data_IF_789161022924
#
_entry.id   IF_789161022924
#
_cell.length_a   1.000
_cell.length_b   1.000
_cell.length_c   1.000
_cell.angle_alpha   90.00
_cell.angle_beta   90.00
_cell.angle_gamma   90.00
#
_symmetry.space_group_name_H-M   'P 1'
#
loop_
_entity.id
_entity.type
_entity.pdbx_description
1 polymer ?
#
# COMPACT_ATOMS: atom_id res chain seq x y z
N UNK A 1 30.90 -4.77 31.46
CA UNK A 1 29.74 -3.84 31.48
C UNK A 1 29.16 -3.88 30.07
N UNK A 2 27.87 -3.78 29.92
CA UNK A 2 27.20 -3.89 29.15
C UNK A 2 26.81 -2.27 28.50
N UNK A 3 27.25 -1.65 27.07
CA UNK A 3 26.33 -0.59 27.03
C UNK A 3 24.97 -1.05 27.26
N UNK A 4 24.56 -0.24 27.90
CA UNK A 4 23.24 0.14 27.38
C UNK A 4 23.11 0.93 25.97
N UNK A 5 22.00 0.79 25.87
CA UNK A 5 21.53 1.26 24.79
C UNK A 5 21.10 2.67 25.33
N UNK A 6 21.69 3.90 24.82
CA UNK A 6 21.35 5.10 25.94
C UNK A 6 19.92 5.61 25.80
N UNK A 7 19.16 5.75 26.21
CA UNK A 7 17.68 5.46 26.03
C UNK A 7 17.25 7.08 25.22
N UNK A 8 18.09 8.08 24.28
CA UNK A 8 18.08 8.34 23.10
C UNK A 8 17.56 7.40 22.06
N UNK A 9 18.18 6.04 21.97
CA UNK A 9 17.66 5.33 21.18
C UNK A 9 16.47 5.18 20.37
N UNK A 10 15.71 4.79 21.77
CA UNK A 10 14.25 4.04 21.74
C UNK A 10 13.48 5.88 20.99
N UNK A 11 14.09 6.59 21.03
CA UNK A 11 13.69 8.02 21.17
C UNK A 11 13.64 7.94 19.45
N UNK A 12 14.52 7.94 18.82
CA UNK A 12 15.01 7.75 17.60
C UNK A 12 14.39 6.31 16.60
N UNK A 13 14.20 5.55 17.50
CA UNK A 13 13.00 4.69 16.36
C UNK A 13 11.99 4.71 16.46
N UNK A 14 11.32 5.39 17.88
CA UNK A 14 9.97 5.84 17.53
C UNK A 14 9.45 7.37 16.68
N UNK A 15 10.79 7.95 16.67
CA UNK A 15 10.42 9.25 15.52
C UNK A 15 10.63 8.33 14.27
N UNK A 16 11.18 7.46 13.91
CA UNK A 16 11.78 7.15 12.74
C UNK A 16 10.32 6.22 12.27
N UNK A 17 9.95 5.23 13.25
CA UNK A 17 8.04 4.48 13.11
C UNK A 17 7.55 5.53 12.69
N UNK A 18 7.59 6.72 13.58
CA UNK A 18 6.04 7.97 13.27
C UNK A 18 6.41 8.23 12.24
N UNK A 19 7.51 8.51 11.26
CA UNK A 19 7.70 9.07 10.20
C UNK A 19 7.38 7.88 8.60
N UNK A 20 7.94 6.44 8.61
CA UNK A 20 7.70 6.01 8.07
C UNK A 20 6.91 4.92 7.77
N UNK A 21 5.90 4.77 9.17
CA UNK A 21 5.07 3.83 8.57
C UNK A 21 3.89 4.55 7.53
N UNK A 22 3.51 5.80 8.03
CA UNK A 22 2.62 6.47 7.17
C UNK A 22 3.44 6.72 5.67
N UNK A 23 4.33 6.77 5.33
CA UNK A 23 5.39 6.65 4.02
C UNK A 23 5.05 5.14 3.29
N UNK A 24 5.33 4.27 4.29
CA UNK A 24 5.10 2.91 3.73
C UNK A 24 3.52 2.84 3.35
N UNK A 25 2.68 3.19 4.41
CA UNK A 25 1.18 2.69 3.98
C UNK A 25 0.89 3.03 2.23
N UNK A 26 1.19 4.43 2.24
CA UNK A 26 1.32 4.91 0.96
C UNK A 26 2.04 4.08 -0.14
N UNK A 27 3.10 3.44 -0.02
CA UNK A 27 3.42 2.76 -0.83
C UNK A 27 2.98 1.37 -1.34
N UNK A 28 3.14 1.11 0.15
CA UNK A 28 1.72 -0.31 0.30
C UNK A 28 0.71 0.06 -0.98
N UNK A 29 0.14 1.06 -0.50
CA UNK A 29 -1.37 1.55 -1.39
C UNK A 29 -0.97 1.57 -2.94
N UNK A 30 0.51 1.57 -3.75
CA UNK A 30 0.66 2.32 -4.95
C UNK A 30 0.88 0.84 -4.94
N UNK A 31 2.02 -0.41 -4.53
CA UNK A 31 2.31 -1.12 -4.68
C UNK A 31 0.72 -2.32 -5.38
N UNK A 32 -0.04 -2.32 -4.42
CA UNK A 32 -1.26 -2.61 -4.68
C UNK A 32 -2.15 -2.46 -6.10
N UNK A 33 -2.08 -0.99 -6.54
CA UNK A 33 -2.31 -0.35 -7.62
C UNK A 33 -1.76 -0.56 -9.00
N UNK A 34 -0.48 -0.72 -8.70
CA UNK A 34 0.69 -1.47 -10.03
C UNK A 34 -0.12 -3.30 -10.46
N UNK A 35 -0.49 -3.88 -9.37
CA UNK A 35 -1.05 -5.23 -9.54
C UNK A 35 -2.57 -5.30 -9.75
N UNK A 36 -3.19 -3.78 -9.88
CA UNK A 36 -4.51 -4.35 -10.09
C UNK A 36 -5.59 -4.51 -9.21
N UNK A 37 -5.17 -4.73 -7.82
CA UNK A 37 -5.83 -4.92 -6.67
C UNK A 37 -6.88 -3.80 -5.85
N UNK A 38 -7.28 -3.99 -5.14
CA UNK A 38 -8.49 -3.12 -4.97
C UNK A 38 -7.77 -2.37 -3.49
N UNK A 39 -7.40 -0.76 -3.73
CA UNK A 39 -6.28 -0.11 -2.93
C UNK A 39 -7.19 -0.22 -1.26
N UNK A 40 -6.52 -0.60 -0.28
CA UNK A 40 -6.40 -0.77 0.73
C UNK A 40 -6.99 0.83 1.33
N UNK A 41 -8.14 0.92 2.32
CA UNK A 41 -8.12 2.13 2.99
C UNK A 41 -7.01 2.53 3.59
N UNK A 42 -6.60 3.86 4.05
CA UNK A 42 -5.21 4.23 4.57
C UNK A 42 -4.97 3.93 5.57
N UNK A 43 -5.98 3.80 6.58
CA UNK A 43 -6.34 3.06 8.17
C UNK A 43 -5.83 1.59 8.20
N UNK A 44 -6.48 0.54 7.02
CA UNK A 44 -5.76 -0.70 6.85
C UNK A 44 -4.93 -0.94 6.49
N UNK A 45 -4.08 0.22 5.59
CA UNK A 45 -2.55 -0.12 4.76
C UNK A 45 -1.67 0.14 6.52
N UNK A 46 -2.56 1.32 7.03
CA UNK A 46 -1.41 1.66 7.76
C UNK A 46 -1.08 0.08 9.01
N UNK A 47 -2.32 -0.57 9.67
CA UNK A 47 -2.28 -1.44 9.94
C UNK A 47 -1.70 -2.80 9.55
N UNK A 48 -2.17 -2.83 8.17
CA UNK A 48 -1.27 -4.14 7.81
C UNK A 48 0.52 -3.89 8.06
N UNK A 49 0.80 -2.48 7.67
CA UNK A 49 2.52 -2.07 7.44
C UNK A 49 2.91 -2.01 9.10
N UNK A 50 2.28 -2.17 9.86
CA UNK A 50 2.68 -1.78 11.35
C UNK A 50 3.02 -3.75 11.73
N UNK A 51 1.79 -4.38 11.42
CA UNK A 51 1.89 -5.67 11.79
C UNK A 51 2.57 -6.60 10.93
N UNK A 52 2.81 -6.42 9.83
CA UNK A 52 4.14 -6.64 8.73
C UNK A 52 5.37 -6.55 9.41
N UNK A 53 5.63 -5.13 9.93
CA UNK A 53 6.79 -4.61 10.04
C UNK A 53 7.51 -5.23 11.47
N UNK A 54 6.32 -5.39 12.40
CA UNK A 54 6.58 -5.69 13.98
C UNK A 54 6.77 -7.26 13.52
N UNK A 55 5.97 -8.26 12.69
CA UNK A 55 5.80 -9.51 12.50
C UNK A 55 7.21 -9.95 11.61
N UNK A 56 7.65 -9.79 10.72
CA UNK A 56 8.66 -9.84 10.28
C UNK A 56 9.97 -9.59 11.18
N UNK A 57 9.96 -8.66 11.72
CA UNK A 57 11.22 -8.57 13.01
C UNK A 57 11.13 -9.40 14.22
N UNK A 58 10.28 -9.97 15.00
CA UNK A 58 9.90 -10.84 15.54
C UNK A 58 10.11 -12.01 14.98
N UNK A 59 9.86 -12.15 13.83
CA UNK A 59 10.21 -13.73 13.16
C UNK A 59 11.83 -13.97 12.99
N UNK A 60 12.32 -12.96 12.28
CA UNK A 60 13.69 -12.62 12.19
C UNK A 60 14.42 -12.85 13.52
N UNK A 61 13.92 -12.43 14.61
CA UNK A 61 14.32 -12.27 15.60
C UNK A 61 14.93 -13.77 15.99
N UNK A 62 13.66 -14.21 16.56
CA UNK A 62 13.24 -15.34 17.19
C UNK A 62 14.10 -16.52 16.52
N UNK A 63 13.84 -16.29 14.80
CA UNK A 63 14.40 -17.43 14.16
C UNK A 63 16.29 -17.42 14.29
N UNK A 64 16.68 -15.99 14.19
CA UNK A 64 18.01 -15.94 14.60
C UNK A 64 18.50 -16.19 15.93
N UNK A 65 17.63 -16.11 17.03
CA UNK A 65 18.33 -16.57 18.08
C UNK A 65 18.44 -18.32 17.97
N UNK A 66 17.21 -18.61 17.63
CA UNK A 66 17.10 -20.63 17.65
C UNK A 66 18.20 -20.89 16.65
N UNK A 67 18.57 -20.19 15.62
CA UNK A 67 19.81 -20.81 14.89
C UNK A 67 21.10 -20.66 15.57
N UNK A 68 21.27 -19.55 16.48
CA UNK A 68 22.63 -19.28 17.08
C UNK A 68 22.65 -20.36 18.16
N UNK A 69 21.63 -20.87 18.65
CA UNK A 69 21.42 -21.61 19.85
C UNK A 69 21.85 -23.40 19.13
N UNK A 70 21.21 -23.30 18.00
CA UNK A 70 20.97 -24.93 17.42
C UNK A 70 23.00 -24.50 17.00
N UNK A 71 23.57 -24.02 16.44
CA UNK A 71 24.29 -23.84 15.59
C UNK A 71 25.49 -23.60 16.47
N UNK A 72 25.70 -23.59 17.82
CA UNK A 72 26.56 -22.87 18.82
C UNK A 72 28.12 -23.64 18.68
N UNK A 73 28.17 -25.24 18.43
CA UNK A 73 29.58 -25.44 17.58
C UNK A 73 30.23 -24.84 16.54
N UNK A 74 29.18 -24.65 15.54
CA UNK A 74 29.81 -23.76 14.22
C UNK A 74 29.84 -22.43 14.47
N UNK A 75 29.02 -22.09 14.98
CA UNK A 75 29.83 -20.63 15.91
C UNK A 75 31.04 -20.38 16.16
N UNK A 76 31.61 -21.03 17.15
CA UNK A 76 32.59 -21.11 17.98
C UNK A 76 33.55 -21.80 16.87
N UNK A 77 34.10 -22.35 15.70
CA UNK A 77 34.39 -22.93 14.90
C UNK A 77 35.01 -22.44 14.00
N UNK A 78 34.82 -21.13 13.58
CA UNK A 78 35.57 -20.37 12.67
C UNK A 78 36.50 -19.36 13.35
N UNK A 79 37.95 -20.57 13.04
CA UNK A 79 39.42 -20.06 12.99
C UNK A 79 39.98 -18.32 13.87
N UNK A 80 38.90 -17.76 14.44
CA UNK A 80 39.49 -16.45 15.13
C UNK A 80 40.28 -16.73 16.44
N UNK A 81 39.80 -18.10 16.92
CA UNK A 81 40.78 -18.37 18.46
C UNK A 81 41.54 -19.28 18.46
N UNK A 82 42.62 -19.47 18.27
CA UNK A 82 44.10 -20.25 18.69
C UNK A 82 43.30 -21.16 20.11
N UNK A 83 42.85 -20.17 20.93
CA UNK A 83 42.56 -20.28 22.54
C UNK A 83 41.86 -21.08 23.04
N UNK A 84 41.57 -22.26 23.23
CA UNK A 84 40.52 -23.12 23.65
C UNK A 84 39.93 -22.38 24.66
N UNK A 85 40.02 -21.96 25.88
CA UNK A 85 39.61 -21.46 26.79
C UNK A 85 38.36 -20.29 26.05
N UNK A 86 38.74 -19.36 25.14
CA UNK A 86 38.00 -18.11 25.28
C UNK A 86 36.70 -18.89 24.52
N UNK A 87 36.93 -20.08 23.40
CA UNK A 87 36.11 -20.90 22.91
C UNK A 87 34.70 -21.68 24.18
N UNK A 88 35.60 -21.79 24.73
CA UNK A 88 34.52 -22.83 25.74
C UNK A 88 33.83 -21.57 27.04
N UNK A 89 34.45 -20.44 26.64
CA UNK A 89 34.11 -18.82 27.63
C UNK A 89 32.49 -18.54 26.81
N UNK A 90 32.56 -18.04 25.05
CA UNK A 90 31.87 -18.19 24.61
C UNK A 90 30.56 -18.96 24.07
N UNK A 91 31.13 -20.34 24.51
CA UNK A 91 30.37 -21.37 24.50
C UNK A 91 29.25 -21.46 25.98
N UNK A 92 29.63 -21.28 26.89
CA UNK A 92 29.09 -20.89 27.96
C UNK A 92 28.52 -19.94 28.21
N UNK A 93 28.60 -18.67 27.61
CA UNK A 93 27.84 -17.69 27.05
C UNK A 93 26.79 -17.71 26.58
N UNK A 94 26.75 -18.79 25.49
CA UNK A 94 25.25 -18.52 24.62
C UNK A 94 24.93 -19.72 25.47
N UNK A 95 24.68 -20.39 25.97
CA UNK A 95 24.33 -21.65 26.83
C UNK A 95 23.60 -20.36 27.89
N UNK A 96 24.04 -19.86 28.48
CA UNK A 96 23.71 -19.26 29.69
C UNK A 96 22.17 -17.78 28.80
N UNK A 97 22.57 -17.62 27.12
CA UNK A 97 21.75 -16.51 26.94
C UNK A 97 20.27 -16.80 26.67
N UNK A 98 19.27 -16.32 27.47
CA UNK A 98 18.04 -16.77 27.30
C UNK A 98 17.52 -15.62 26.08
N UNK A 99 16.03 -15.63 25.37
CA UNK A 99 15.69 -15.34 24.73
C UNK A 99 14.97 -13.35 25.16
N UNK A 100 15.10 -13.47 26.34
CA UNK A 100 15.10 -11.85 26.58
C UNK A 100 16.43 -11.22 26.98
N UNK A 101 17.98 -11.48 27.11
CA UNK A 101 19.18 -11.13 27.10
C UNK A 101 19.49 -10.68 25.66
N UNK A 102 18.95 -11.98 24.59
CA UNK A 102 19.20 -11.87 23.26
C UNK A 102 18.18 -10.64 22.65
N UNK A 103 16.77 -10.03 23.12
CA UNK A 103 16.33 -9.23 22.43
C UNK A 103 16.79 -8.00 22.99
N UNK A 104 17.29 -7.77 23.93
CA UNK A 104 18.27 -6.34 24.49
C UNK A 104 19.69 -6.32 24.14
N UNK A 105 20.29 -7.53 23.10
CA UNK A 105 21.51 -6.97 22.82
C UNK A 105 20.95 -6.34 20.95
N UNK A 106 22.44 -5.17 20.95
CA UNK A 106 22.40 -4.43 19.89
C UNK A 106 22.34 -5.39 18.70
N UNK A 107 20.98 -4.62 17.52
CA UNK A 107 21.32 -5.40 16.16
C UNK A 107 22.17 -5.59 15.81
N UNK A 108 22.97 -4.93 15.70
CA UNK A 108 24.43 -4.80 14.77
C UNK A 108 24.90 -6.53 15.46
N UNK A 109 25.14 -6.74 16.67
CA UNK A 109 25.61 -7.95 17.20
C UNK A 109 25.02 -8.87 17.10
N UNK A 110 23.48 -8.95 17.19
CA UNK A 110 22.73 -10.19 16.61
C UNK A 110 22.78 -10.15 15.47
N UNK A 111 22.77 -9.57 14.21
CA UNK A 111 23.21 -9.91 12.75
C UNK A 111 24.34 -10.45 13.14
N UNK A 112 25.88 -10.35 13.31
CA UNK A 112 26.87 -10.48 13.18
C UNK A 112 26.84 -12.01 13.65
N UNK A 113 26.66 -12.04 15.11
CA UNK A 113 26.16 -13.71 15.71
C UNK A 113 25.24 -14.39 14.71
N UNK A 114 24.00 -14.02 13.91
CA UNK A 114 23.10 -14.96 12.76
C UNK A 114 24.01 -15.26 11.80
N UNK A 115 24.98 -13.95 11.07
CA UNK A 115 25.71 -13.95 10.25
C UNK A 115 26.94 -15.05 10.04
N UNK A 116 27.24 -15.40 11.48
CA UNK A 116 28.17 -16.46 11.37
C UNK A 116 27.75 -17.81 11.13
N UNK A 117 26.42 -18.22 10.92
CA UNK A 117 26.10 -19.69 11.18
C UNK A 117 25.92 -20.21 9.33
N UNK A 118 27.01 -20.92 9.19
CA UNK A 118 27.56 -21.33 8.05
C UNK A 118 26.20 -21.99 7.27
N UNK A 119 25.87 -21.71 6.19
CA UNK A 119 24.88 -22.60 5.43
C UNK A 119 23.16 -21.67 5.46
N UNK A 120 23.20 -21.13 6.73
CA UNK A 120 21.91 -20.46 7.07
C UNK A 120 21.56 -18.96 7.94
N UNK A 121 22.52 -18.45 7.44
CA UNK A 121 22.47 -16.95 7.86
C UNK A 121 21.57 -15.87 6.94
N UNK A 122 20.91 -16.55 5.58
CA UNK A 122 20.12 -16.17 4.82
C UNK A 122 18.63 -16.55 5.51
N UNK A 123 18.72 -17.35 6.15
CA UNK A 123 17.43 -17.94 6.63
C UNK A 123 16.05 -17.43 7.29
N UNK A 124 16.62 -16.63 8.45
CA UNK A 124 15.92 -15.93 9.39
C UNK A 124 15.41 -14.73 8.44
N UNK A 125 15.99 -13.67 7.04
CA UNK A 125 15.45 -13.07 6.04
C UNK A 125 14.22 -13.86 5.55
N UNK A 126 14.47 -14.91 5.27
CA UNK A 126 13.28 -15.87 4.24
C UNK A 126 12.43 -15.98 4.82
N UNK A 127 12.44 -16.29 6.09
CA UNK A 127 10.57 -16.41 7.43
C UNK A 127 10.60 -15.12 7.67
N UNK A 128 11.11 -13.86 7.68
CA UNK A 128 11.10 -12.78 7.97
C UNK A 128 9.63 -12.29 6.58
N UNK A 129 10.20 -12.72 5.32
CA UNK A 129 9.84 -12.15 4.22
C UNK A 129 8.61 -13.05 3.81
N UNK A 130 8.67 -14.38 4.38
CA UNK A 130 7.36 -15.06 4.45
C UNK A 130 6.07 -14.94 5.01
N UNK A 131 6.80 -14.74 6.42
CA UNK A 131 5.36 -13.88 7.65
C UNK A 131 5.11 -12.44 6.65
N UNK A 132 6.07 -11.60 6.47
CA UNK A 132 5.45 -10.44 5.62
C UNK A 132 4.05 -10.52 4.09
N UNK A 133 4.74 -11.32 3.76
CA UNK A 133 3.89 -12.22 2.86
C UNK A 133 2.68 -12.41 3.40
N UNK A 134 2.41 -13.05 4.21
CA UNK A 134 1.32 -13.91 4.87
C UNK A 134 0.02 -12.92 5.36
N UNK A 135 0.96 -12.22 6.11
CA UNK A 135 0.30 -11.25 6.99
C UNK A 135 -0.49 -10.22 6.15
N UNK A 136 0.09 -9.90 4.41
CA UNK A 136 -0.11 -8.97 3.50
C UNK A 136 -1.25 -10.10 2.23
N UNK A 137 -1.31 -11.50 2.95
CA UNK A 137 -2.78 -11.96 2.31
C UNK A 137 -3.86 -11.86 2.69
N UNK A 138 -3.44 -11.96 4.32
CA UNK A 138 -4.77 -12.10 5.11
C UNK A 138 -5.35 -10.31 5.32
N UNK A 139 -4.13 -9.63 5.44
CA UNK A 139 -4.56 -8.02 5.35
C UNK A 139 -5.28 -7.57 4.23
N UNK A 140 -4.83 -8.14 2.85
CA UNK A 140 -5.50 -7.89 1.65
C UNK A 140 -6.58 -8.76 0.92
N UNK A 141 -6.45 -9.65 1.06
CA UNK A 141 -7.20 -10.93 0.42
C UNK A 141 -7.03 -10.94 -0.86
N UNK A 142 -5.51 -11.38 -0.90
CA UNK A 142 -5.14 -11.31 -2.13
C UNK A 142 -4.47 -13.17 -2.46
N UNK A 143 -4.04 -13.55 -3.16
CA UNK A 143 -3.57 -14.64 -3.38
C UNK A 143 -1.73 -14.28 -3.06
N UNK A 144 -1.20 -15.73 -2.38
CA UNK A 144 0.11 -15.36 -1.92
C UNK A 144 0.96 -15.08 -2.79
N UNK A 145 0.88 -15.44 -3.93
CA UNK A 145 1.82 -15.13 -4.82
C UNK A 145 1.69 -13.87 -5.40
N UNK A 146 0.02 -13.03 -5.59
CA UNK A 146 0.25 -11.15 -5.83
C UNK A 146 0.94 -10.66 -4.47
N UNK A 147 0.41 -11.35 -3.14
CA UNK A 147 1.02 -10.61 -1.82
C UNK A 147 2.44 -10.81 -1.92
N UNK A 148 3.61 -11.69 -2.02
CA UNK A 148 4.48 -11.61 -2.40
C UNK A 148 5.09 -10.31 -3.17
N UNK A 149 4.60 -10.48 -4.22
CA UNK A 149 5.00 -9.40 -5.33
C UNK A 149 4.65 -7.78 -4.85
N UNK A 150 3.83 -7.74 -4.12
CA UNK A 150 2.93 -6.31 -3.35
C UNK A 150 4.25 -5.89 -2.43
N UNK A 151 4.78 -6.82 -1.41
CA UNK A 151 5.29 -7.04 -0.40
C UNK A 151 7.22 -6.49 -1.21
N UNK A 152 7.39 -7.37 -2.25
CA UNK A 152 8.81 -7.06 -2.61
C UNK A 152 8.86 -5.38 -3.40
N UNK A 153 7.55 -5.14 -3.93
CA UNK A 153 7.61 -3.87 -4.73
C UNK A 153 7.55 -2.81 -3.43
N UNK A 154 6.84 -3.31 -2.66
CA UNK A 154 6.43 -2.23 -1.55
C UNK A 154 7.79 -1.93 -0.88
N UNK A 155 8.80 -3.18 -0.33
CA UNK A 155 9.95 -2.94 -0.29
C UNK A 155 10.99 -2.33 -0.34
N UNK A 156 11.25 -2.44 -1.66
CA UNK A 156 12.00 -1.94 -2.76
C UNK A 156 12.11 -0.31 -2.89
N UNK A 157 10.66 0.14 -2.58
CA UNK A 157 10.15 1.50 -2.70
C UNK A 157 10.68 2.23 -1.51
N UNK A 158 10.17 1.88 -0.66
CA UNK A 158 10.83 2.12 1.29
C UNK A 158 12.08 2.08 1.26
N UNK A 159 12.91 1.49 0.47
CA UNK A 159 14.55 1.45 0.50
C UNK A 159 15.12 2.90 0.21
N UNK A 160 14.32 2.72 -1.21
CA UNK A 160 14.97 3.89 -2.27
C UNK A 160 14.51 5.06 -1.58
N UNK A 161 12.90 5.46 -0.68
CA UNK A 161 12.59 6.41 -0.20
C UNK A 161 13.47 6.95 0.59
N UNK A 162 14.29 5.72 1.73
CA UNK A 162 14.90 5.69 2.54
C UNK A 162 16.42 6.23 2.36
N UNK A 163 16.71 5.95 1.35
CA UNK A 163 18.39 5.75 0.84
C UNK A 163 18.13 7.59 0.43
N UNK A 164 16.90 8.06 -0.46
CA UNK A 164 16.58 9.26 -0.81
C UNK A 164 16.88 10.67 -0.13
N UNK A 165 15.76 9.52 1.25
CA UNK A 165 15.45 10.84 2.51
C UNK A 165 16.60 11.14 2.88
N UNK A 166 17.62 9.77 3.33
CA UNK A 166 18.65 10.20 4.00
C UNK A 166 19.57 11.22 2.90
N UNK A 167 19.94 11.02 1.59
CA UNK A 167 20.90 11.66 1.17
C UNK A 167 20.64 12.88 1.09
N UNK A 168 18.82 13.34 0.68
CA UNK A 168 17.95 14.74 0.80
C UNK A 168 18.27 15.51 2.69
N UNK A 169 18.19 14.73 3.88
CA UNK A 169 18.92 15.65 4.45
C UNK A 169 20.03 15.64 4.88
N UNK A 170 21.09 14.53 4.65
CA UNK A 170 22.52 15.06 4.80
C UNK A 170 22.82 16.74 3.84
N UNK A 171 21.97 16.49 2.46
CA UNK A 171 22.72 17.68 1.57
C UNK A 171 21.89 18.87 1.79
N UNK A 172 20.56 19.10 2.67
CA UNK A 172 19.65 19.77 2.89
C UNK A 172 20.46 20.83 4.42
N UNK A 173 20.84 19.66 5.45
CA UNK A 173 21.58 20.13 6.40
C UNK A 173 22.87 20.68 5.89
N UNK A 174 23.40 20.01 4.52
CA UNK A 174 24.85 21.13 4.54
C UNK A 174 24.12 22.18 3.64
N UNK A 175 23.20 22.19 3.07
CA UNK A 175 22.60 24.28 2.46
C UNK A 175 21.94 24.98 3.34
N UNK A 176 20.96 24.01 4.33
CA UNK A 176 20.86 24.96 5.24
C UNK A 176 21.46 25.65 6.15
N UNK A 177 22.27 24.79 6.54
CA UNK A 177 23.64 25.56 7.40
C UNK A 177 24.22 26.32 6.44
N UNK A 178 24.25 27.54 6.46
CA UNK A 178 24.19 28.84 5.47
C UNK A 178 26.18 28.72 5.00
N UNK A 179 26.22 28.63 3.85
CA UNK A 179 27.11 28.86 3.07
C UNK A 179 28.01 29.96 2.76
N UNK A 180 27.60 31.02 3.56
CA UNK A 180 28.59 32.43 3.89
C UNK A 180 29.13 31.72 5.56
N UNK A 181 29.28 30.48 5.97
CA UNK A 181 30.78 29.76 6.15
C UNK A 181 30.71 28.88 4.78
N UNK A 182 31.18 29.25 3.80
CA UNK A 182 32.12 28.30 3.32
C UNK A 182 33.44 28.22 4.26
N UNK A 183 33.28 27.03 5.09
CA UNK A 183 34.42 27.21 6.12
C UNK A 183 35.45 27.49 5.67
N UNK A 184 36.21 28.36 6.02
CA UNK A 184 37.41 29.45 5.41
C UNK A 184 37.89 28.12 5.22
N UNK A 185 38.73 28.13 4.32
CA UNK A 185 39.53 27.04 3.69
C UNK A 185 40.65 27.20 4.89
N UNK A 186 41.21 26.20 5.63
CA UNK A 186 42.13 26.56 6.86
C UNK A 186 43.28 26.86 6.50
N UNK A 187 43.97 27.73 5.43
CA UNK A 187 44.10 28.71 5.30
C UNK A 187 44.02 30.10 5.59
N UNK A 188 42.69 30.74 4.82
CA UNK A 188 41.70 31.47 5.04
C UNK A 188 41.13 31.86 6.51
N UNK A 189 41.30 30.94 6.78
CA UNK A 189 40.78 31.13 8.48
C UNK A 189 41.62 31.31 9.47
N UNK A 190 42.93 30.74 9.05
CA UNK A 190 43.97 30.65 9.44
C UNK A 190 44.91 32.16 9.82
N UNK A 191 44.60 32.89 8.44
CA UNK A 191 45.09 34.50 7.75
C UNK A 191 44.31 35.29 8.77
N UNK A 192 42.70 35.17 8.55
CA UNK A 192 41.95 35.93 9.09
C UNK A 192 41.95 35.65 10.74
N UNK A 193 42.27 35.00 11.59
CA UNK A 193 42.42 34.62 12.79
C UNK A 193 43.91 35.15 13.47
N UNK A 194 44.56 34.95 12.82
CA UNK A 194 46.41 35.71 12.33
C UNK A 194 46.43 37.36 12.44
N UNK A 195 45.55 37.96 12.00
CA UNK A 195 45.54 39.40 11.35
C UNK A 195 44.42 39.77 12.86
N UNK A 196 43.04 39.16 13.21
CA UNK A 196 42.57 39.66 14.57
C UNK A 196 43.44 39.65 15.44
N UNK A 197 44.48 38.40 15.62
CA UNK A 197 44.85 38.09 17.20
C UNK A 197 46.30 39.58 16.89
N UNK A 198 46.78 39.53 15.84
CA UNK A 198 47.91 40.44 15.59
C UNK A 198 47.53 41.96 15.97
N UNK A 199 46.30 42.19 15.54
CA UNK A 199 45.93 42.81 15.74
C UNK A 199 45.15 43.41 17.28
N UNK A 200 44.85 42.59 18.23
CA UNK A 200 44.54 42.55 19.80
C UNK A 200 45.61 42.71 20.46
N UNK A 201 46.65 41.67 20.03
CA UNK A 201 48.22 41.77 20.87
C UNK A 201 49.18 42.45 19.90
N UNK A 202 49.87 43.72 20.06
CA UNK A 202 50.99 44.44 19.34
C UNK A 202 51.77 42.99 19.98
N UNK A 203 53.23 43.87 19.19
CA UNK A 203 54.49 42.55 19.06
C UNK A 203 54.79 43.03 20.16
N UNK A 204 54.76 44.31 20.72
CA UNK A 204 55.40 44.60 22.57
C UNK A 204 54.43 43.97 23.40
N UNK A 205 53.28 43.50 23.68
CA UNK A 205 52.85 42.89 24.69
C UNK A 205 53.06 41.26 24.38
N UNK A 206 53.10 41.01 23.25
CA UNK A 206 53.73 39.61 22.85
C UNK A 206 54.95 39.20 23.65
N UNK A 207 55.58 40.37 23.08
CA UNK A 207 57.14 40.38 23.47
C UNK A 207 57.26 40.43 25.52
N UNK A 208 56.11 41.12 26.22
CA UNK A 208 56.60 41.12 27.49
C UNK A 208 55.51 39.92 28.07
N UNK A 209 55.05 38.52 27.58
CA UNK A 209 54.55 38.04 27.74
C UNK A 209 52.82 37.77 28.33
N UNK A 210 52.51 38.68 27.86
CA UNK A 210 51.11 39.13 28.41
C UNK A 210 50.11 38.51 27.46
N UNK A 211 50.47 38.10 25.89
CA UNK A 211 49.56 37.28 25.21
C UNK A 211 49.59 35.91 25.89
N UNK A 212 48.19 35.08 25.85
CA UNK A 212 48.01 33.53 25.81
C UNK A 212 49.25 33.01 24.97
N UNK A 213 50.08 31.29 25.87
CA UNK A 213 51.21 31.23 24.80
C UNK A 213 50.79 30.59 23.52
N UNK A 214 49.00 30.13 23.36
CA UNK A 214 48.40 29.75 22.03
C UNK A 214 47.29 29.98 21.99
N UNK A 215 46.86 30.74 20.71
CA UNK A 215 46.04 31.52 20.50
C UNK A 215 44.57 30.45 20.30
N UNK A 216 43.45 30.69 21.38
CA UNK A 216 42.41 29.87 21.20
C UNK A 216 41.94 29.59 19.42
N UNK A 217 42.47 29.74 18.95
CA UNK A 217 41.65 29.86 17.19
C UNK A 217 42.95 28.53 16.44
N UNK A 218 44.01 28.50 16.75
CA UNK A 218 44.24 27.54 16.32
C UNK A 218 43.89 26.12 17.06
N UNK A 219 43.74 26.01 17.93
CA UNK A 219 43.47 24.46 18.51
C UNK A 219 41.83 24.09 18.07
N UNK A 220 40.96 25.17 17.64
CA UNK A 220 39.45 25.04 16.67
C UNK A 220 40.16 24.72 15.87
N UNK A 221 41.19 25.20 14.86
CA UNK A 221 41.21 24.99 13.64
C UNK A 221 41.70 23.72 13.55
N UNK A 222 42.89 22.96 14.51
CA UNK A 222 43.49 22.22 14.47
C UNK A 222 42.14 20.92 14.64
N UNK A 223 40.67 21.22 15.73
CA UNK A 223 40.18 20.21 15.88
C UNK A 223 39.24 20.42 14.61
N UNK A 224 38.82 21.74 13.92
CA UNK A 224 38.25 21.31 12.21
C UNK A 224 39.02 20.54 11.64
N UNK A 225 40.01 20.08 10.99
CA UNK A 225 41.00 19.81 10.20
C UNK A 225 40.95 18.24 10.48
N UNK A 226 40.86 17.83 11.80
CA UNK A 226 40.82 16.73 12.26
C UNK A 226 39.70 16.19 11.90
N UNK A 227 38.39 16.54 11.99
CA UNK A 227 37.08 16.43 11.96
C UNK A 227 37.13 16.20 10.44
N UNK A 228 37.18 17.07 9.61
CA UNK A 228 37.09 17.06 8.17
C UNK A 228 38.06 16.16 7.74
N UNK A 229 39.12 16.03 8.19
CA UNK A 229 40.02 14.34 7.50
C UNK A 229 39.14 13.00 8.36
N UNK A 230 38.60 13.17 9.58
CA UNK A 230 37.73 11.90 9.95
C UNK A 230 36.65 11.89 9.11
N UNK A 231 35.85 12.66 8.65
CA UNK A 231 34.74 13.16 8.16
C UNK A 231 34.82 12.70 6.61
N UNK A 232 36.39 12.59 5.48
CA UNK A 232 36.80 11.97 4.63
C UNK A 232 37.25 10.73 4.92
N UNK A 233 38.05 10.18 5.62
CA UNK A 233 38.25 9.07 5.79
C UNK A 233 37.36 8.13 6.34
N UNK A 234 36.01 8.26 6.51
CA UNK A 234 34.75 7.76 6.98
C UNK A 234 34.09 7.82 5.40
N UNK A 235 33.88 8.72 4.79
CA UNK A 235 33.64 8.39 3.33
C UNK A 235 34.15 7.99 2.21
N UNK A 236 35.66 8.04 2.23
CA UNK A 236 36.44 7.60 1.16
C UNK A 236 36.37 6.16 1.13
N UNK A 237 36.92 4.85 2.36
CA UNK A 237 36.60 3.41 1.76
C UNK A 237 35.18 3.13 1.63
N UNK A 238 33.61 4.02 1.57
CA UNK A 238 32.32 3.48 0.59
C UNK A 238 32.71 4.48 -0.63
N UNK A 239 33.30 5.53 -1.17
CA UNK A 239 33.27 5.46 -2.63
C UNK A 239 33.90 4.77 -3.10
N UNK A 240 35.38 4.39 -2.73
CA UNK A 240 36.43 2.98 -3.02
C UNK A 240 35.60 2.02 -3.14
N UNK A 241 35.13 1.54 -2.10
CA UNK A 241 34.37 -0.23 -2.09
C UNK A 241 33.07 0.34 -3.48
N UNK A 242 32.20 1.38 -3.31
CA UNK A 242 31.11 1.28 -4.45
C UNK A 242 31.76 1.74 -6.26
N UNK A 243 32.96 2.69 -6.07
CA UNK A 243 33.59 2.36 -7.24
C UNK A 243 34.39 1.00 -7.97
N UNK A 244 35.00 0.33 -6.93
CA UNK A 244 35.66 -1.13 -7.14
C UNK A 244 33.88 -2.16 -7.94
N UNK A 245 32.98 -1.96 -6.68
CA UNK A 245 31.66 -2.75 -7.60
C UNK A 245 31.48 -2.11 -8.37
N UNK A 246 31.49 -0.93 -9.05
CA UNK A 246 30.72 -0.41 -10.54
C UNK A 246 31.83 -0.47 -11.39
N UNK A 247 33.04 -0.22 -11.09
CA UNK A 247 34.24 -0.93 -12.06
C UNK A 247 34.09 -1.66 -13.21
N UNK A 248 33.48 -3.11 -13.04
CA UNK A 248 33.01 -4.00 -14.20
C UNK A 248 31.84 -3.18 -15.20
N UNK A 249 31.08 -2.35 -14.79
CA UNK A 249 29.74 -1.25 -15.90
C UNK A 249 30.33 -0.91 -16.11
N UNK A 250 31.37 0.14 -15.35
CA UNK A 250 32.33 1.09 -15.84
C UNK A 250 33.14 1.21 -17.11
N UNK A 251 33.58 -0.14 -17.03
CA UNK A 251 34.44 -0.56 -18.45
C UNK A 251 34.15 -0.34 -19.91
N UNK A 252 32.35 -0.09 -20.09
CA UNK A 252 31.75 -0.16 -21.19
C UNK A 252 31.76 1.66 -21.02
N UNK A 253 31.55 2.42 -20.67
CA UNK A 253 32.24 3.55 -20.18
C UNK A 253 32.88 4.40 -21.22
N UNK A 254 32.88 5.56 -22.40
CA UNK A 254 34.12 6.25 -22.63
C UNK A 254 34.99 6.54 -21.36
N UNK A 255 36.67 6.76 -22.07
CA UNK A 255 37.31 7.20 -21.29
C UNK A 255 36.98 8.37 -19.83
N UNK A 256 36.99 9.26 -21.02
CA UNK A 256 35.93 10.50 -20.81
C UNK A 256 35.46 10.80 -19.25
N UNK A 257 34.21 9.78 -19.62
CA UNK A 257 32.88 9.62 -18.43
C UNK A 257 33.71 8.82 -17.55
N UNK A 258 34.58 7.71 -17.83
CA UNK A 258 35.86 6.93 -16.43
C UNK A 258 36.23 7.92 -15.88
N UNK A 259 36.38 8.75 -16.28
CA UNK A 259 37.69 9.84 -15.71
C UNK A 259 36.85 10.72 -14.97
N UNK A 260 35.77 11.17 -15.45
CA UNK A 260 34.43 12.02 -14.50
C UNK A 260 34.46 11.38 -13.49
N UNK A 261 33.36 10.25 -13.88
CA UNK A 261 32.98 9.72 -12.55
C UNK A 261 34.06 9.29 -11.27
N UNK A 262 35.34 9.12 -11.85
CA UNK A 262 36.46 9.03 -10.29
C UNK A 262 37.01 10.84 -10.28
N UNK A 263 37.03 11.66 -10.83
CA UNK A 263 36.71 13.03 -10.67
C UNK A 263 36.24 13.31 -9.29
N UNK A 264 34.87 12.65 -9.15
CA UNK A 264 33.86 12.99 -8.27
C UNK A 264 32.50 13.14 -8.86
N UNK A 265 32.41 12.98 -10.19
CA UNK A 265 31.45 13.32 -10.98
C UNK A 265 30.52 12.23 -10.48
N UNK A 266 30.68 10.78 -9.68
CA UNK A 266 29.79 10.36 -9.23
C UNK A 266 28.70 11.11 -8.01
N UNK A 267 29.21 12.09 -7.78
CA UNK A 267 27.89 12.72 -6.57
C UNK A 267 27.35 13.55 -7.52
N UNK A 268 27.60 13.93 -8.89
CA UNK A 268 26.41 14.51 -9.63
C UNK A 268 25.45 13.81 -10.37
N UNK A 269 26.12 12.43 -10.40
CA UNK A 269 24.92 11.81 -10.95
C UNK A 269 23.99 11.00 -9.89
N UNK A 270 24.73 11.07 -8.85
CA UNK A 270 23.45 10.49 -7.23
C UNK A 270 22.53 11.83 -7.20
N UNK A 271 23.00 13.01 -7.31
CA UNK A 271 22.67 14.64 -6.90
C UNK A 271 21.27 15.00 -7.97
N UNK A 272 21.77 14.15 -9.48
CA UNK A 272 20.70 14.00 -10.57
C UNK A 272 19.82 13.29 -10.36
N UNK A 273 19.92 11.93 -9.89
CA UNK A 273 18.95 10.55 -9.86
C UNK A 273 18.00 11.35 -8.64
N UNK A 274 18.41 11.80 -7.14
CA UNK A 274 17.63 12.40 -6.30
C UNK A 274 16.79 13.63 -6.73
N UNK A 275 17.29 14.94 -7.54
CA UNK A 275 16.45 15.07 -8.14
C UNK A 275 15.27 14.48 -9.22
N UNK A 276 15.75 13.87 -10.35
CA UNK A 276 14.50 13.09 -10.72
C UNK A 276 13.49 12.25 -9.79
N UNK A 277 14.00 11.98 -8.44
CA UNK A 277 13.14 11.10 -7.79
C UNK A 277 12.44 12.25 -7.15
N UNK A 278 12.84 13.63 -6.72
CA UNK A 278 12.08 14.66 -6.23
C UNK A 278 11.21 15.30 -6.97
N UNK A 279 11.20 15.28 -8.34
CA UNK A 279 10.37 15.90 -9.55
C UNK A 279 9.09 14.53 -9.63
N UNK A 280 9.75 13.38 -10.23
CA UNK A 280 8.80 12.07 -9.78
C UNK A 280 7.47 12.16 -8.68
N UNK A 281 8.03 12.71 -7.10
CA UNK A 281 7.20 12.62 -5.39
C UNK A 281 6.88 14.29 -6.19
N UNK A 282 7.00 14.73 -6.33
CA UNK A 282 6.40 16.40 -6.36
C UNK A 282 4.81 16.27 -7.43
N UNK A 283 5.57 15.59 -8.54
CA UNK A 283 4.35 14.89 -9.49
C UNK A 283 3.38 14.07 -9.33
N UNK A 284 3.78 13.27 -7.81
CA UNK A 284 3.16 12.27 -7.44
C UNK A 284 2.13 13.22 -6.41
N UNK A 285 2.94 14.23 -5.57
CA UNK A 285 2.34 14.57 -4.36
C UNK A 285 1.58 15.89 -4.96
N UNK A 286 1.54 16.73 -6.00
CA UNK A 286 0.26 17.12 -7.27
C UNK A 286 -0.96 16.22 -7.62
N UNK A 287 -0.78 14.90 -7.91
CA UNK A 287 -1.69 14.16 -8.05
C UNK A 287 -2.12 13.54 -6.76
N UNK A 288 -1.53 13.11 -6.18
CA UNK A 288 -1.85 13.01 -4.30
C UNK A 288 -2.73 14.56 -3.63
N UNK A 289 -2.37 15.46 -3.67
CA UNK A 289 -2.75 16.62 -3.55
C UNK A 289 -4.18 17.27 -4.14
N UNK A 290 -4.16 16.76 -5.77
CA UNK A 290 -5.73 16.80 -6.38
C UNK A 290 -6.91 15.84 -6.02
N UNK A 291 -5.87 14.20 -5.42
CA UNK A 291 -6.96 13.39 -4.55
C UNK A 291 -7.13 13.86 -3.63
N UNK A 292 -6.73 14.26 -2.29
CA UNK A 292 -6.76 14.62 -1.58
C UNK A 292 -7.79 15.84 -1.74
N UNK A 293 -7.63 16.93 -2.04
CA UNK A 293 -7.99 17.90 -2.12
C UNK A 293 -9.95 17.94 -2.98
N UNK A 294 -9.56 16.62 -4.34
CA UNK A 294 -10.96 16.28 -4.35
C UNK A 294 -11.69 15.29 -3.40
N UNK A 295 -10.83 14.80 -2.20
CA UNK A 295 -11.22 13.93 -1.00
C UNK A 295 -12.70 15.26 -0.49
N UNK A 296 -12.69 16.31 -0.23
CA UNK A 296 -13.66 17.16 -0.06
C UNK A 296 -14.63 17.42 -0.38
N UNK A 297 -14.50 17.16 -1.48
CA UNK A 297 -16.13 17.45 -2.33
C UNK A 297 -15.99 16.61 -3.78
N UNK A 298 -15.49 16.13 -3.87
CA UNK A 298 -15.63 14.92 -4.65
C UNK A 298 -17.69 15.22 -4.45
N UNK A 299 -18.24 15.21 -4.77
CA UNK A 299 -19.29 15.45 -5.03
C UNK A 299 -20.41 14.30 -4.77
N UNK A 300 -20.91 13.69 -3.62
CA UNK A 300 -21.51 12.71 -3.32
C UNK A 300 -22.46 13.27 -4.21
N UNK A 301 -22.57 12.22 -5.85
CA UNK A 301 -23.73 12.20 -6.68
C UNK A 301 -24.89 12.29 -5.77
N UNK A 302 -25.69 13.32 -5.63
CA UNK A 302 -27.30 13.25 -4.70
C UNK A 302 -27.53 11.74 -5.25
N UNK A 303 -27.70 10.92 -4.32
CA UNK A 303 -28.15 9.32 -4.71
C UNK A 303 -29.32 9.75 -5.87
N UNK A 304 -28.91 9.40 -7.13
CA UNK A 304 -29.73 9.61 -8.44
C UNK A 304 -30.88 9.01 -7.80
N UNK A 305 -31.61 10.16 -7.62
CA UNK A 305 -33.18 9.51 -7.06
C UNK A 305 -33.90 9.17 -7.68
N UNK A 306 -33.66 7.98 -7.22
CA UNK A 306 -34.48 6.56 -8.26
C UNK A 306 -36.40 7.01 -8.07
N UNK A 307 -36.28 7.12 -9.81
CA UNK A 307 -37.77 7.84 -10.01
C UNK A 307 -38.72 6.89 -9.53
N UNK A 308 -40.00 7.43 -8.91
CA UNK A 308 -40.67 6.91 -8.00
C UNK A 308 -41.51 6.28 -9.23
N UNK A 309 -42.19 5.05 -9.41
CA UNK A 309 -42.56 3.97 -10.37
C UNK A 309 -43.53 3.68 -9.89
N UNK A 310 -45.09 4.66 -11.16
CA UNK A 310 -46.48 4.11 -10.14
C UNK A 310 -47.14 2.98 -11.28
N UNK A 311 -47.32 1.99 -10.62
CA UNK A 311 -47.82 0.71 -11.12
C UNK A 311 -49.60 1.25 -11.77
N UNK A 312 -49.91 2.29 -11.41
CA UNK A 312 -51.56 2.66 -11.78
C UNK A 312 -51.91 3.29 -13.21
N UNK A 313 -50.82 3.54 -14.26
CA UNK A 313 -50.62 3.58 -15.47
C UNK A 313 -50.36 2.35 -16.23
N UNK A 314 -49.64 1.12 -15.88
CA UNK A 314 -49.34 0.45 -17.16
C UNK A 314 -50.45 -0.53 -17.13
N UNK A 315 -51.64 -0.75 -16.30
CA UNK A 315 -52.68 -1.81 -16.65
C UNK A 315 -53.52 -1.23 -17.77
N UNK A 316 -53.80 -0.48 -18.67
CA UNK A 316 -54.18 0.35 -19.88
C UNK A 316 -53.78 0.16 -21.31
N UNK A 317 -52.66 -0.80 -20.97
CA UNK A 317 -52.13 -0.83 -22.73
C UNK A 317 -52.97 -2.40 -22.88
N UNK A 318 -53.34 -2.40 -23.88
CA UNK A 318 -54.33 -3.42 -24.77
C UNK A 318 -53.09 -4.72 -25.20
N UNK A 319 -53.18 -5.43 -24.42
CA UNK A 319 -52.04 -7.00 -24.78
C UNK A 319 -52.33 -7.71 -25.75
N UNK A 320 -51.66 -7.82 -26.81
CA UNK A 320 -51.89 -8.88 -27.23
C UNK A 320 -51.63 -9.82 -26.80
N UNK A 321 -52.78 -11.00 -26.50
CA UNK A 321 -52.57 -12.68 -25.83
C UNK A 321 -51.63 -13.21 -26.85
N UNK A 322 -50.42 -13.56 -26.26
CA UNK A 322 -49.71 -14.36 -27.28
C UNK A 322 -50.15 -15.75 -27.05
N UNK A 323 -49.46 -17.38 -27.37
CA UNK A 323 -49.92 -18.02 -26.74
C UNK A 323 -48.83 -18.93 -25.66
N UNK A 324 -48.33 -18.34 -24.99
CA UNK A 324 -47.92 -18.39 -23.77
C UNK A 324 -48.10 -17.48 -22.49
N UNK A 325 -48.92 -18.45 -21.56
CA UNK A 325 -49.23 -17.43 -20.16
C UNK A 325 -47.80 -17.48 -19.11
N UNK A 326 -47.96 -16.47 -18.79
CA UNK A 326 -46.83 -16.22 -17.31
C UNK A 326 -47.61 -16.94 -16.30
N UNK A 327 -46.98 -17.37 -15.29
CA UNK A 327 -47.43 -17.70 -14.29
C UNK A 327 -46.67 -17.31 -12.87
N UNK A 328 -47.19 -17.08 -11.42
CA UNK A 328 -46.31 -16.81 -10.42
C UNK A 328 -46.47 -17.28 -9.47
N UNK A 329 -46.19 -18.26 -8.58
CA UNK A 329 -46.80 -19.45 -8.06
C UNK A 329 -47.72 -20.35 -8.33
N UNK A 330 -48.08 -20.84 -9.29
CA UNK A 330 -49.41 -20.78 -10.19
C UNK A 330 -50.47 -20.50 -10.37
N UNK A 331 -50.75 -18.67 -10.06
CA UNK A 331 -51.83 -17.51 -10.01
C UNK A 331 -51.19 -17.10 -12.12
N UNK A 332 -51.96 -16.70 -12.52
CA UNK A 332 -51.90 -16.40 -13.57
C UNK A 332 -51.38 -14.97 -13.58
N UNK A 333 -50.55 -14.47 -14.26
CA UNK A 333 -50.43 -13.26 -14.17
C UNK A 333 -49.65 -12.61 -15.72
N UNK A 334 -49.41 -11.34 -15.76
CA UNK A 334 -48.79 -10.89 -17.14
C UNK A 334 -47.88 -9.91 -16.48
N UNK A 335 -46.54 -9.64 -17.28
CA UNK A 335 -45.49 -8.30 -17.18
C UNK A 335 -45.96 -7.34 -16.89
N UNK A 336 -45.67 -6.46 -16.26
CA UNK A 336 -45.94 -5.26 -16.63
C UNK A 336 -44.48 -3.99 -16.46
N UNK A 337 -43.99 -4.22 -15.99
CA UNK A 337 -42.58 -3.11 -15.47
C UNK A 337 -41.22 -4.60 -15.51
N UNK A 338 -40.31 -3.87 -15.95
CA UNK A 338 -39.25 -4.90 -15.84
C UNK A 338 -38.18 -3.51 -15.54
N UNK A 339 -36.74 -3.54 -14.31
CA UNK A 339 -36.49 -2.85 -13.77
C UNK A 339 -34.67 -3.46 -13.67
N UNK A 340 -34.05 -3.11 -15.08
CA UNK A 340 -32.44 -3.62 -15.01
C UNK A 340 -31.86 -2.35 -14.40
N UNK A 341 -30.81 -3.62 -13.32
CA UNK A 341 -29.63 -2.54 -12.62
C UNK A 341 -28.59 -3.41 -13.01
N UNK A 342 -27.18 -2.40 -13.26
CA UNK A 342 -25.42 -3.24 -13.26
C UNK A 342 -25.18 -4.07 -12.22
N UNK A 343 -24.74 -4.73 -11.73
CA UNK A 343 -24.16 -5.07 -10.69
C UNK A 343 -23.06 -4.78 -10.70
N UNK A 344 -22.35 -4.64 -9.57
CA UNK A 344 -20.84 -4.22 -9.31
C UNK A 344 -19.63 -3.41 -10.81
N UNK A 345 -18.58 -2.91 -9.95
CA UNK A 345 -17.99 -2.18 -11.14
C UNK A 345 -17.94 -2.66 -12.84
N UNK A 346 -18.01 -4.00 -12.68
CA UNK A 346 -17.81 -4.73 -14.12
C UNK A 346 -19.04 -5.12 -15.39
N UNK A 347 -20.11 -4.49 -15.10
CA UNK A 347 -21.19 -4.97 -15.65
C UNK A 347 -21.15 -3.42 -16.58
N UNK A 348 -20.67 -4.09 -18.10
CA UNK A 348 -21.18 -2.74 -19.11
C UNK A 348 -22.38 -2.11 -19.04
N UNK A 349 -22.63 -1.26 -19.98
CA UNK A 349 -23.61 -0.74 -20.34
C UNK A 349 -25.04 -1.43 -20.81
N UNK A 350 -26.06 -1.44 -19.87
CA UNK A 350 -27.51 -2.21 -20.21
C UNK A 350 -28.11 -1.18 -21.17
N UNK A 351 -29.03 -1.87 -21.89
CA UNK A 351 -29.60 -1.28 -22.79
C UNK A 351 -31.06 -1.56 -22.73
N UNK A 352 -32.03 -1.02 -23.21
CA UNK A 352 -33.46 -1.39 -22.57
C UNK A 352 -33.62 -2.37 -23.69
N UNK A 353 -33.23 -3.02 -25.08
CA UNK A 353 -33.70 -3.70 -25.77
C UNK A 353 -32.55 -4.86 -25.66
N UNK A 354 -32.11 -5.33 -24.78
CA UNK A 354 -31.65 -6.21 -23.91
C UNK A 354 -32.52 -6.91 -23.09
N UNK A 355 -33.51 -6.58 -22.32
CA UNK A 355 -34.17 -6.73 -21.65
C UNK A 355 -35.05 -8.19 -22.05
N UNK A 356 -35.20 -8.19 -23.06
CA UNK A 356 -35.79 -9.75 -23.53
C UNK A 356 -35.15 -11.17 -23.77
N UNK A 357 -33.94 -10.69 -23.77
CA UNK A 357 -32.31 -11.61 -24.01
C UNK A 357 -32.16 -12.20 -22.36
N UNK A 358 -32.34 -10.63 -21.44
CA UNK A 358 -32.02 -11.06 -19.93
C UNK A 358 -33.13 -11.67 -19.19
N UNK A 359 -34.39 -11.53 -19.96
CA UNK A 359 -35.49 -12.46 -19.28
C UNK A 359 -35.31 -13.57 -19.52
N UNK A 360 -35.13 -14.01 -20.98
CA UNK A 360 -35.19 -14.96 -20.92
C UNK A 360 -33.78 -16.11 -20.16
N UNK A 361 -33.05 -14.97 -19.63
CA UNK A 361 -31.83 -16.29 -18.93
C UNK A 361 -32.60 -16.45 -18.00
N UNK A 362 -33.22 -15.43 -17.07
CA UNK A 362 -34.15 -15.90 -16.00
C UNK A 362 -34.87 -16.81 -16.20
N UNK A 363 -35.73 -16.82 -16.77
CA UNK A 363 -36.73 -17.96 -17.10
C UNK A 363 -36.89 -18.24 -18.79
N UNK A 364 -36.92 -19.34 -19.25
CA UNK A 364 -36.51 -19.70 -20.78
C UNK A 364 -38.12 -19.52 -21.43
N UNK A 365 -38.36 -18.56 -22.67
CA UNK A 365 -39.61 -18.41 -22.82
C UNK A 365 -40.12 -17.05 -22.60
N UNK A 366 -39.22 -16.52 -21.33
CA UNK A 366 -39.86 -14.99 -20.67
C UNK A 366 -40.04 -13.99 -21.78
N UNK A 367 -38.75 -13.60 -22.63
CA UNK A 367 -38.41 -13.16 -23.32
C UNK A 367 -39.46 -12.72 -24.54
N UNK A 368 -40.53 -14.14 -25.17
CA UNK A 368 -41.27 -13.83 -26.06
C UNK A 368 -42.34 -13.92 -25.50
N UNK A 369 -42.89 -13.42 -23.80
CA UNK A 369 -43.52 -13.02 -22.99
C UNK A 369 -43.41 -12.16 -23.03
N UNK A 370 -41.92 -10.72 -22.88
CA UNK A 370 -42.01 -9.77 -22.75
C UNK A 370 -42.53 -9.07 -24.44
N UNK A 371 -42.18 -9.49 -25.27
CA UNK A 371 -42.73 -9.47 -26.26
C UNK A 371 -44.06 -9.28 -26.78
N UNK A 372 -44.74 -10.00 -26.29
CA UNK A 372 -46.50 -10.18 -25.86
C UNK A 372 -46.94 -9.27 -25.12
N UNK A 373 -46.56 -9.10 -24.17
CA UNK A 373 -47.10 -8.25 -22.94
C UNK A 373 -46.89 -6.78 -23.26
N UNK A 374 -45.30 -6.43 -23.40
CA UNK A 374 -44.72 -5.22 -23.88
C UNK A 374 -44.89 -4.19 -22.66
N UNK A 375 -43.88 -4.89 -21.45
CA UNK A 375 -43.57 -4.25 -20.32
C UNK A 375 -42.86 -3.33 -20.36
N UNK A 376 -43.34 -2.23 -19.58
CA UNK A 376 -42.18 -0.74 -19.46
C UNK A 376 -41.00 -1.63 -19.04
N UNK A 377 -39.49 -0.90 -19.70
CA UNK A 377 -38.33 -1.46 -19.11
C UNK A 377 -37.64 0.45 -19.08
N UNK A 378 -37.37 0.08 -17.24
CA UNK A 378 -36.58 1.15 -16.78
C UNK A 378 -35.47 0.82 -16.26
N UNK A 379 -34.27 1.71 -16.72
CA UNK A 379 -32.54 1.17 -16.71
C UNK A 379 -32.54 2.27 -15.35
N UNK A 380 -31.70 1.22 -14.31
CA UNK A 380 -31.27 1.71 -12.98
C UNK A 380 -30.13 2.33 -12.84
N UNK A 381 -29.46 2.79 -12.62
CA UNK A 381 -27.94 3.42 -11.76
C UNK A 381 -27.32 1.55 -11.08
N UNK A 382 -25.94 1.75 -11.49
CA UNK A 382 -25.74 0.61 -10.66
C UNK A 382 -25.68 0.41 -9.23
N UNK A 383 -26.11 -1.13 -9.15
CA UNK A 383 -26.46 -1.22 -7.83
C UNK A 383 -24.88 -2.20 -7.59
N UNK A 384 -24.32 -2.13 -5.88
CA UNK A 384 -23.71 -2.52 -6.00
C UNK A 384 -24.08 -4.24 -4.68
N UNK A 385 -25.33 -4.45 -4.61
CA UNK A 385 -25.92 -4.99 -3.99
C UNK A 385 -27.27 -5.83 -4.24
N UNK A 386 -27.16 -7.02 -4.49
CA UNK A 386 -28.48 -7.31 -4.54
C UNK A 386 -29.65 -7.13 -3.24
N UNK A 387 -29.18 -7.14 -1.94
CA UNK A 387 -30.40 -6.75 -1.22
C UNK A 387 -30.59 -4.94 -0.92
N UNK A 388 -29.54 -4.02 -1.74
CA UNK A 388 -29.81 -2.72 -2.20
C UNK A 388 -30.69 -2.58 -2.83
N UNK A 389 -30.58 -3.27 -3.77
CA UNK A 389 -31.49 -3.20 -4.46
C UNK A 389 -32.94 -3.70 -4.96
N UNK A 390 -32.96 -5.07 -4.39
CA UNK A 390 -34.27 -5.16 -3.67
C UNK A 390 -34.90 -4.77 -3.16
N UNK A 391 -34.07 -3.94 -1.71
CA UNK A 391 -34.71 -2.72 -1.50
C UNK A 391 -35.48 -1.60 -1.65
N UNK A 392 -34.60 -1.67 -2.45
CA UNK A 392 -34.90 0.02 -3.63
C UNK A 392 -36.15 -0.26 -4.82
N UNK A 393 -35.99 -1.39 -5.06
CA UNK A 393 -37.44 -1.66 -6.24
C UNK A 393 -38.83 -1.58 -5.52
N UNK A 394 -38.19 -2.43 -4.13
CA UNK A 394 -39.44 -2.55 -3.39
C UNK A 394 -40.21 -1.50 -2.72
N UNK A 395 -39.34 -0.48 -1.89
CA UNK A 395 -39.57 0.99 -1.91
C UNK A 395 -40.23 2.06 -2.85
N UNK A 396 -39.44 1.99 -3.98
CA UNK A 396 -39.94 3.05 -5.39
C UNK A 396 -41.01 2.74 -6.00
N UNK A 397 -41.23 0.90 -6.30
CA UNK A 397 -42.64 1.08 -7.07
C UNK A 397 -43.80 1.07 -6.39
N UNK A 398 -44.53 1.86 -6.50
CA UNK A 398 -45.60 2.07 -5.69
C UNK A 398 -46.90 1.15 -6.56
N UNK A 399 -47.66 0.23 -5.74
CA UNK A 399 -48.73 -0.02 -6.27
C UNK A 399 -50.07 0.50 -6.15
N UNK A 400 -51.24 0.53 -6.55
CA UNK A 400 -52.31 1.08 -7.01
C UNK A 400 -52.87 0.93 -5.81
N UNK A 401 -53.05 -0.26 -5.16
CA UNK A 401 -53.86 -1.01 -3.86
C UNK A 401 -52.91 -0.76 -2.53
N UNK A 402 -51.79 0.37 -2.68
CA UNK A 402 -51.43 0.47 -1.44
C UNK A 402 -50.57 -0.58 -0.79
N UNK A 403 -51.46 -1.75 -0.46
CA UNK A 403 -51.02 -2.46 0.82
C UNK A 403 -50.15 -3.66 0.19
N UNK A 404 -48.86 -3.59 0.49
CA UNK A 404 -48.61 -4.96 -0.30
C UNK A 404 -48.55 -6.70 -0.19
N UNK A 405 -49.35 -6.72 1.32
CA UNK A 405 -49.96 -7.95 0.62
C UNK A 405 -51.84 -7.86 0.21
N UNK A 406 -52.18 -7.17 -0.35
CA UNK A 406 -53.65 -7.28 -0.35
C UNK A 406 -53.62 -6.37 -2.14
N UNK A 407 -52.53 -6.77 -2.87
CA UNK A 407 -52.24 -6.43 -4.69
C UNK A 407 -52.63 -7.14 -5.49
N UNK A 408 -52.77 -6.62 -6.90
CA UNK A 408 -52.76 -7.72 -7.71
C UNK A 408 -51.03 -7.51 -8.51
N UNK A 409 -50.68 -6.90 -8.07
CA UNK A 409 -48.75 -6.83 -8.18
C UNK A 409 -48.31 -7.75 -7.35
N UNK A 410 -47.54 -8.68 -8.16
CA UNK A 410 -46.39 -9.05 -7.20
C UNK A 410 -44.91 -8.24 -7.73
N UNK A 411 -43.80 -7.85 -7.00
CA UNK A 411 -42.41 -7.85 -7.27
C UNK A 411 -41.88 -8.51 -6.77
N UNK A 412 -41.19 -9.19 -7.84
CA UNK A 412 -39.69 -9.43 -7.84
C UNK A 412 -38.30 -8.97 -8.14
N UNK A 413 -37.68 -9.67 -7.54
CA UNK A 413 -35.94 -8.75 -7.35
C UNK A 413 -35.24 -10.20 -6.82
N UNK A 414 -34.32 -9.95 -7.77
CA UNK A 414 -33.07 -11.16 -7.82
C UNK A 414 -31.54 -10.69 -9.16
N UNK A 415 -30.91 -11.51 -8.68
CA UNK A 415 -29.40 -11.55 -9.72
C UNK A 415 -29.86 -12.57 -11.19
N UNK A 416 -28.85 -11.91 -11.88
CA UNK A 416 -28.76 -12.68 -12.94
C UNK A 416 -27.34 -12.83 -13.39
N UNK A 417 -26.74 -13.41 -13.93
CA UNK A 417 -25.49 -13.89 -14.92
C UNK A 417 -25.16 -13.63 -16.06
N UNK A 418 -25.11 -12.94 -16.63
CA UNK A 418 -25.11 -13.00 -18.54
C UNK A 418 -23.83 -13.14 -18.65
N UNK A 419 -23.38 -14.07 -19.47
CA UNK A 419 -21.68 -14.47 -19.35
C UNK A 419 -20.33 -13.95 -18.16
N UNK A 420 -20.17 -12.62 -18.11
CA UNK A 420 -19.35 -12.43 -17.33
C UNK A 420 -20.04 -11.14 -16.39
N UNK A 421 -20.98 -10.35 -16.96
CA UNK A 421 -21.69 -9.28 -16.50
C UNK A 421 -23.07 -9.87 -15.20
N UNK A 422 -22.87 -9.50 -13.70
CA UNK A 422 -23.59 -9.64 -13.44
C UNK A 422 -24.62 -8.00 -13.15
N UNK A 423 -26.28 -8.85 -12.94
CA UNK A 423 -27.16 -7.98 -13.40
C UNK A 423 -28.18 -8.10 -12.44
N UNK A 424 -29.08 -7.25 -12.03
CA UNK A 424 -29.93 -6.88 -10.92
C UNK A 424 -31.23 -6.88 -11.91
N UNK A 425 -32.35 -7.61 -11.60
CA UNK A 425 -33.41 -7.92 -12.16
C UNK A 425 -34.86 -7.76 -11.37
N UNK A 426 -35.06 -6.64 -11.69
CA UNK A 426 -36.48 -6.61 -10.85
C UNK A 426 -38.08 -6.53 -11.90
N UNK A 427 -38.94 -7.19 -11.74
CA UNK A 427 -39.93 -7.31 -12.42
C UNK A 427 -41.54 -6.76 -11.52
N UNK A 428 -42.18 -5.93 -11.88
CA UNK A 428 -43.35 -6.25 -11.69
C UNK A 428 -44.50 -7.08 -12.22
N UNK A 429 -45.11 -8.04 -11.65
CA UNK A 429 -46.48 -9.22 -12.31
C UNK A 429 -47.33 -8.36 -11.93
N UNK A 430 -48.54 -8.33 -12.36
CA UNK A 430 -49.99 -7.94 -12.39
C UNK A 430 -50.69 -9.43 -12.20
N UNK A 431 -51.21 -9.75 -11.55
CA UNK A 431 -51.99 -11.44 -11.66
C UNK A 431 -53.43 -10.92 -11.64
N UNK A 432 -54.01 -11.96 -12.13
CA UNK A 432 -55.77 -11.43 -12.44
C UNK A 432 -56.46 -11.41 -11.16
N UNK A 433 -56.14 -12.41 -10.35
CA UNK A 433 -56.70 -11.78 -8.82
C UNK A 433 -56.00 -11.16 -7.85
N UNK A 434 -56.49 -10.59 -6.71
CA UNK A 434 -55.58 -10.04 -5.83
C UNK A 434 -54.83 -11.37 -4.98
N UNK A 435 -53.98 -11.09 -4.50
CA UNK A 435 -53.06 -12.21 -3.97
C UNK A 435 -52.21 -11.77 -2.64
N UNK A 436 -51.84 -12.40 -1.79
CA UNK A 436 -50.96 -12.05 -0.86
C UNK A 436 -49.64 -12.34 -1.21
N UNK A 437 -48.96 -12.60 -1.99
CA UNK A 437 -47.27 -12.63 -2.33
C UNK A 437 -46.97 -11.91 -1.87
N UNK A 438 -47.52 -9.99 -2.28
CA UNK A 438 -46.21 -9.35 -1.89
C UNK A 438 -45.30 -9.36 -3.02
N UNK A 439 -44.00 -8.97 -2.06
CA UNK A 439 -42.35 -8.92 -2.33
C UNK A 439 -41.39 -10.54 -2.39
N UNK A 440 -41.20 -11.11 -3.61
CA UNK A 440 -40.69 -12.06 -3.04
C UNK A 440 -39.03 -11.75 -3.79
N UNK A 441 -38.38 -11.94 -3.12
CA UNK A 441 -36.84 -11.98 -2.91
C UNK A 441 -36.33 -13.20 -3.39
N UNK A 442 -35.65 -13.43 -4.66
CA UNK A 442 -35.36 -14.42 -5.50
C UNK A 442 -33.94 -14.38 -5.26
N UNK A 443 -33.10 -15.65 -5.13
CA UNK A 443 -31.59 -15.85 -5.02
C UNK A 443 -30.73 -15.97 -5.90
N UNK A 444 -29.64 -16.49 -6.56
CA UNK A 444 -28.66 -16.99 -7.21
C UNK A 444 -29.86 -18.06 -8.10
N UNK A 445 -30.12 -18.00 -9.45
CA UNK A 445 -30.36 -19.24 -9.91
C UNK A 445 -31.95 -19.87 -9.68
N UNK A 446 -32.45 -18.83 -8.64
CA UNK A 446 -33.88 -19.61 -8.55
C UNK A 446 -34.98 -18.61 -9.00
N UNK A 447 -34.91 -18.38 -10.18
CA UNK A 447 -36.09 -17.76 -10.75
C UNK A 447 -37.37 -18.61 -11.23
N UNK A 448 -36.89 -20.05 -11.40
CA UNK A 448 -38.06 -20.65 -11.76
C UNK A 448 -38.61 -21.15 -10.87
N UNK A 449 -38.57 -21.34 -9.67
CA UNK A 449 -39.25 -21.84 -8.28
C UNK A 449 -40.28 -20.54 -8.36
N UNK A 450 -40.37 -19.20 -8.49
CA UNK A 450 -41.18 -18.11 -8.68
C UNK A 450 -41.85 -17.93 -9.60
N UNK A 451 -41.24 -18.06 -11.12
CA UNK A 451 -42.01 -17.94 -11.95
C UNK A 451 -42.00 -18.87 -13.29
N UNK A 452 -42.79 -19.02 -13.55
CA UNK A 452 -43.09 -20.79 -14.81
C UNK A 452 -43.99 -19.47 -15.84
N UNK A 453 -43.33 -20.19 -17.24
CA UNK A 453 -43.89 -20.19 -18.47
C UNK A 453 -44.46 -21.00 -18.92
N UNK A 454 -45.60 -21.04 -19.41
CA UNK A 454 -46.72 -22.21 -20.23
C UNK A 454 -47.23 -22.06 -21.39
N UNK A 455 -46.97 -22.90 -21.98
CA UNK A 455 -48.36 -22.80 -23.43
C UNK A 455 -50.12 -22.98 -23.00
N UNK A 456 -50.44 -21.59 -24.03
CA UNK A 456 -52.02 -21.81 -23.40
C UNK A 456 -52.58 -22.97 -24.29
N UNK A 457 -53.21 -24.05 -23.47
CA UNK A 457 -53.88 -24.83 -23.96
C UNK A 457 -55.00 -24.70 -24.88
#
# INVERSE_FOLDING_TARGET
MTPYLPSESWMILCLGALLFVPVAALLLRQSCAVFGEGMPNYRRAMAIVVLTGVGAYLTWDGTSFALVKMAKEAVCRDGWFENHAVLEQRKAWIDQIDYSHWVRLPLQTRYELAGRVPGVSRLPFVFGLCFAGFVTVVGLNVPFRLALGIVLLQWLMVVVVAAVGQFAVGTGLRMALPATHSLPTLATAEEKARKVWQAAFPAEAVAAGEAPAEPAWKSWLNAASTASAEANSFVEPYQNRMMEQLDPYLRWLPEDAHTFLKQGGIWLVVGFAVIVILVWLRGMSKRLWRALRKGGRSGRKKPVALARIELAGFSKLGVRQGDRRLSVRHLPARLRLVVLAPAGSDSGELHSGMAESILDCCVPGLGEIADSDNPTVVLWPRQYSLEGFQHALFAHVNRPEGDPKRSRYVLLGGPIVLGKFAIHVGMAIECDDICALGNIRIGKDRWTEAVTVTRKA
#
